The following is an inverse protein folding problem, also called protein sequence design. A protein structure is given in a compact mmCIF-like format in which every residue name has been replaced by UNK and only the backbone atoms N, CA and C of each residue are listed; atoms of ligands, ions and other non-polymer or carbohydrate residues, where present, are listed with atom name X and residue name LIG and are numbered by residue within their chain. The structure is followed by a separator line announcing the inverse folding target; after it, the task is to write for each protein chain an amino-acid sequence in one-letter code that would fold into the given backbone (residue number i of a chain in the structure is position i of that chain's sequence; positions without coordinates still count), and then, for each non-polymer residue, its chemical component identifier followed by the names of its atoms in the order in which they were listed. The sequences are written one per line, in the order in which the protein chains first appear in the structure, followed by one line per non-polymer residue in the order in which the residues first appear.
data_IF_835810078191
#
_entry.id   IF_835810078191
#
_cell.length_a   1.000
_cell.length_b   1.000
_cell.length_c   1.000
_cell.angle_alpha   90.00
_cell.angle_beta   90.00
_cell.angle_gamma   90.00
#
_symmetry.space_group_name_H-M   'P 1'
#
loop_
_entity.id
_entity.type
_entity.pdbx_description
1 polymer ?
#
# COMPACT_ATOMS: atom_id res chain seq x y z
N UNK A 1 66.07 -26.73 -9.31
CA UNK A 1 66.55 -25.54 -9.58
C UNK A 1 64.91 -24.97 -10.32
N UNK A 2 64.79 -23.40 -9.99
CA UNK A 2 64.25 -22.42 -10.95
C UNK A 2 62.76 -22.71 -11.34
N UNK A 3 61.30 -22.45 -11.43
CA UNK A 3 61.48 -20.91 -10.86
C UNK A 3 60.25 -20.97 -10.12
N UNK A 4 59.87 -19.84 -9.10
CA UNK A 4 57.99 -18.96 -8.94
C UNK A 4 57.86 -17.98 -10.02
N UNK A 5 56.33 -18.50 -10.48
CA UNK A 5 56.31 -17.61 -11.19
C UNK A 5 54.57 -17.77 -10.51
N UNK A 6 54.05 -16.49 -9.37
CA UNK A 6 53.05 -15.71 -8.97
C UNK A 6 51.91 -15.34 -10.09
N UNK A 7 51.36 -15.05 -10.21
CA UNK A 7 50.33 -14.62 -10.89
C UNK A 7 48.99 -14.33 -10.10
N UNK A 8 49.36 -13.58 -9.34
CA UNK A 8 47.74 -12.64 -8.46
C UNK A 8 46.86 -12.01 -9.03
N UNK A 9 46.22 -12.98 -9.58
CA UNK A 9 44.89 -11.63 -10.48
C UNK A 9 43.56 -11.09 -9.82
N UNK A 10 44.79 -9.43 -9.95
CA UNK A 10 43.73 -8.64 -9.02
C UNK A 10 42.36 -8.87 -10.15
N UNK A 11 41.53 -9.50 -9.57
CA UNK A 11 39.85 -9.63 -9.55
C UNK A 11 39.29 -8.38 -9.17
N UNK A 12 39.59 -7.01 -9.57
CA UNK A 12 38.91 -5.64 -9.09
C UNK A 12 37.23 -6.42 -9.52
N UNK A 13 36.69 -6.99 -8.33
CA UNK A 13 34.71 -6.80 -8.55
C UNK A 13 34.44 -5.09 -8.63
N UNK A 14 34.75 -4.87 -9.61
CA UNK A 14 33.43 -3.48 -9.71
C UNK A 14 32.37 -3.44 -9.24
N UNK A 15 31.56 -3.41 -7.96
CA UNK A 15 30.39 -4.04 -8.06
C UNK A 15 29.77 -2.35 -7.81
N UNK A 16 29.04 -2.51 -9.31
CA UNK A 16 28.39 -1.88 -9.62
C UNK A 16 27.36 -1.91 -8.85
N UNK A 17 26.73 -1.01 -7.68
CA UNK A 17 26.25 -0.71 -7.10
C UNK A 17 25.10 0.25 -7.71
N UNK A 18 24.36 -0.10 -8.42
CA UNK A 18 23.45 0.23 -9.57
C UNK A 18 22.35 1.25 -7.68
N UNK A 19 23.14 2.36 -7.82
CA UNK A 19 22.06 3.00 -6.80
C UNK A 19 20.57 3.30 -8.33
N UNK A 20 19.87 2.63 -7.54
CA UNK A 20 18.26 2.85 -8.21
C UNK A 20 17.96 4.44 -7.99
N UNK A 21 18.38 4.69 -8.69
CA UNK A 21 17.78 6.54 -8.94
C UNK A 21 16.46 6.45 -8.78
N UNK A 22 16.44 7.16 -7.28
CA UNK A 22 14.73 7.12 -7.12
C UNK A 22 14.08 7.92 -7.94
N UNK A 23 13.59 7.51 -8.94
CA UNK A 23 12.88 8.28 -9.86
C UNK A 23 11.42 8.93 -9.30
N UNK A 24 11.46 10.23 -9.85
CA UNK A 24 10.44 11.05 -8.95
C UNK A 24 9.54 11.22 -9.50
N UNK A 25 8.38 10.02 -8.87
CA UNK A 25 6.78 9.89 -9.09
C UNK A 25 6.04 11.13 -9.11
N UNK A 26 5.71 11.01 -10.41
CA UNK A 26 4.86 12.31 -10.84
C UNK A 26 3.40 11.94 -10.36
N UNK A 27 3.07 12.56 -9.30
CA UNK A 27 1.81 12.31 -8.67
C UNK A 27 0.96 13.92 -8.47
N UNK A 28 -0.29 13.88 -9.50
CA UNK A 28 -1.11 15.25 -9.15
C UNK A 28 -2.14 14.47 -8.58
N UNK A 29 -2.63 15.34 -7.63
CA UNK A 29 -3.85 15.94 -6.40
C UNK A 29 -5.05 15.93 -7.41
N UNK A 30 -5.83 15.13 -7.35
CA UNK A 30 -7.22 15.01 -8.17
C UNK A 30 -8.57 15.79 -7.38
N UNK A 31 -9.25 16.74 -8.79
CA UNK A 31 -9.67 17.62 -7.43
C UNK A 31 -11.30 16.48 -7.78
N UNK A 32 -12.49 17.22 -6.80
CA UNK A 32 -13.48 16.14 -6.79
C UNK A 32 -14.55 15.90 -8.38
N UNK A 33 -14.06 16.82 -9.32
CA UNK A 33 -14.70 16.41 -10.60
C UNK A 33 -13.96 15.69 -11.23
N UNK A 34 -12.58 15.25 -10.76
CA UNK A 34 -11.92 14.28 -11.85
C UNK A 34 -12.03 13.22 -11.03
N UNK A 35 -12.40 12.96 -9.77
CA UNK A 35 -12.31 11.46 -9.27
C UNK A 35 -13.71 10.51 -9.79
N UNK A 36 -12.84 9.45 -10.25
CA UNK A 36 -13.63 8.71 -10.63
C UNK A 36 -15.08 7.64 -9.24
N UNK A 37 -16.19 7.65 -9.71
CA UNK A 37 -17.12 7.68 -9.09
C UNK A 37 -16.93 6.04 -8.65
N UNK A 38 -16.64 5.48 -9.62
CA UNK A 38 -17.03 3.90 -9.58
C UNK A 38 -15.87 3.26 -8.50
N UNK A 39 -14.68 3.62 -8.94
CA UNK A 39 -13.36 3.13 -8.61
C UNK A 39 -13.54 4.17 -6.94
N UNK A 40 -13.25 5.08 -6.77
CA UNK A 40 -13.82 5.22 -5.37
C UNK A 40 -14.98 4.46 -4.68
N UNK A 41 -15.54 4.26 -5.12
CA UNK A 41 -16.35 3.36 -4.29
C UNK A 41 -16.10 2.12 -3.73
N UNK A 42 -15.73 1.30 -5.26
CA UNK A 42 -15.05 0.47 -4.89
C UNK A 42 -13.42 0.10 -3.80
N UNK A 43 -12.71 0.96 -4.01
CA UNK A 43 -11.63 1.83 -3.49
C UNK A 43 -11.63 2.13 -1.74
N UNK A 44 -13.00 2.38 -1.26
CA UNK A 44 -13.54 2.60 -0.03
C UNK A 44 -14.28 0.87 0.64
N UNK A 45 -15.16 0.27 -0.71
CA UNK A 45 -15.94 -1.16 0.08
C UNK A 45 -14.74 -1.88 0.26
N UNK A 46 -13.81 -2.29 -0.56
CA UNK A 46 -12.53 -2.86 -0.28
C UNK A 46 -11.81 -2.98 0.81
N UNK A 47 -11.47 -1.09 0.95
CA UNK A 47 -10.52 -0.99 1.87
C UNK A 47 -10.93 -1.17 3.32
N UNK A 48 -12.67 -0.84 3.32
CA UNK A 48 -13.23 -1.13 4.67
C UNK A 48 -13.54 -2.69 5.08
N UNK A 49 -13.53 -3.32 4.03
CA UNK A 49 -13.99 -4.80 4.21
C UNK A 49 -12.45 -5.40 4.97
N UNK A 50 -11.70 -4.74 4.22
CA UNK A 50 -10.16 -4.93 5.52
C UNK A 50 -10.11 -4.59 6.50
N UNK A 51 -10.69 -3.45 7.61
CA UNK A 51 -10.46 -3.19 8.52
C UNK A 51 -12.05 -3.54 9.28
N UNK A 52 -12.73 -4.11 8.66
CA UNK A 52 -13.65 -4.17 9.43
C UNK A 52 -13.34 -5.65 9.61
N UNK A 53 -12.16 -6.70 9.05
CA UNK A 53 -11.78 -7.63 9.42
C UNK A 53 -11.81 -7.85 11.04
N UNK A 54 -10.80 -6.55 11.12
CA UNK A 54 -10.25 -6.45 12.62
C UNK A 54 -11.56 -6.58 13.61
N UNK A 55 -12.81 -5.88 13.06
CA UNK A 55 -13.98 -6.20 14.24
C UNK A 55 -14.44 -7.62 14.18
N UNK A 56 -14.73 -8.12 13.74
CA UNK A 56 -16.04 -9.21 12.91
C UNK A 56 -14.68 -10.52 12.99
N UNK A 57 -13.73 -10.67 12.68
CA UNK A 57 -12.53 -11.69 12.76
C UNK A 57 -12.96 -12.43 11.52
N UNK A 58 -13.94 -12.15 10.17
CA UNK A 58 -14.79 -12.49 9.71
C UNK A 58 -13.34 -11.76 8.16
N UNK A 59 -12.83 -12.80 7.85
CA UNK A 59 -12.01 -12.73 6.85
C UNK A 59 -13.10 -13.15 5.50
N UNK A 60 -12.67 -12.43 4.48
CA UNK A 60 -12.95 -12.60 2.99
C UNK A 60 -11.91 -12.25 2.13
N UNK A 61 -11.34 -13.45 0.95
CA UNK A 61 -10.83 -13.18 0.34
C UNK A 61 -11.18 -12.03 -0.69
N UNK A 62 -10.29 -11.45 -1.51
CA UNK A 62 -10.25 -11.32 -2.69
C UNK A 62 -10.61 -11.86 -3.71
N UNK A 63 -11.15 -11.59 -4.56
CA UNK A 63 -11.53 -11.93 -5.48
C UNK A 63 -10.87 -11.81 -7.32
N UNK A 64 -10.33 -12.12 -8.76
CA UNK A 64 -9.99 -11.46 -9.36
C UNK A 64 -10.27 -10.87 -10.34
N UNK A 65 -11.84 -10.35 -9.72
CA UNK A 65 -12.30 -8.99 -10.47
C UNK A 65 -12.29 -7.43 -9.08
N UNK A 66 -11.64 -8.26 -7.63
CA UNK A 66 -11.43 -7.10 -7.14
C UNK A 66 -10.32 -6.28 -6.74
N UNK A 67 -9.29 -7.36 -6.97
CA UNK A 67 -7.73 -7.26 -7.09
C UNK A 67 -6.80 -7.83 -7.79
N UNK A 68 -5.44 -7.37 -8.05
CA UNK A 68 -4.48 -8.76 -8.50
C UNK A 68 -3.89 -9.70 -7.51
N UNK A 69 -3.40 -10.22 -8.71
CA UNK A 69 -2.99 -12.07 -7.54
C UNK A 69 -1.97 -11.43 -6.48
N UNK A 70 -1.12 -10.73 -6.87
CA UNK A 70 -0.26 -9.94 -5.54
C UNK A 70 -1.12 -9.46 -4.79
N UNK A 71 -2.15 -8.97 -5.04
CA UNK A 71 -3.01 -8.44 -3.54
C UNK A 71 -3.39 -9.90 -2.58
N UNK A 72 -3.96 -10.13 -3.96
CA UNK A 72 -4.75 -12.01 -3.06
C UNK A 72 -3.86 -12.60 -2.19
N UNK A 73 -3.02 -12.96 -3.08
CA UNK A 73 -1.66 -13.34 -2.43
C UNK A 73 -0.85 -12.81 -1.28
N UNK A 74 -1.37 -11.51 -1.03
CA UNK A 74 -0.41 -10.73 0.36
C UNK A 74 -1.29 -10.54 1.31
N UNK A 75 -2.82 -9.98 1.09
CA UNK A 75 -3.92 -9.76 2.25
C UNK A 75 -4.64 -11.77 2.22
N UNK A 76 -3.49 -11.94 3.67
CA UNK A 76 -3.93 -13.35 4.18
C UNK A 76 -4.69 -13.05 5.72
N UNK A 77 -5.16 -14.25 6.14
CA UNK A 77 -5.69 -13.71 7.70
C UNK A 77 -4.69 -14.05 8.14
N UNK A 78 -3.57 -14.83 8.09
CA UNK A 78 -2.58 -14.71 9.33
C UNK A 78 -1.90 -13.42 8.99
N UNK A 79 -1.86 -12.45 7.98
CA UNK A 79 -0.78 -11.34 8.35
C UNK A 79 -1.82 -10.26 8.84
N UNK A 80 -2.89 -10.33 8.14
CA UNK A 80 -4.24 -9.95 9.11
C UNK A 80 -4.36 -9.58 10.31
N UNK A 81 -4.29 -10.74 10.64
CA UNK A 81 -4.81 -10.98 12.26
C UNK A 81 -3.65 -10.48 13.67
N UNK A 82 -2.21 -10.47 12.92
CA UNK A 82 -1.21 -9.86 13.25
C UNK A 82 -1.29 -8.35 13.87
N UNK A 83 -2.15 -7.83 12.96
CA UNK A 83 -1.83 -5.86 12.24
C UNK A 83 -3.40 -6.09 13.18
N UNK A 84 -4.62 -6.59 13.27
CA UNK A 84 -5.85 -6.12 13.69
C UNK A 84 -5.69 -6.52 15.27
N UNK A 85 -4.96 -7.39 16.01
CA UNK A 85 -4.47 -7.18 17.04
C UNK A 85 -3.91 -5.95 17.97
N UNK A 86 -2.94 -5.87 16.80
CA UNK A 86 -2.25 -4.08 17.56
C UNK A 86 -3.45 -3.30 17.14
N UNK A 87 -4.06 -2.98 15.79
CA UNK A 87 -5.31 -1.93 15.93
C UNK A 87 -6.13 -1.68 17.27
N UNK A 88 -6.72 -2.59 17.29
CA UNK A 88 -7.51 -3.33 18.76
C UNK A 88 -7.12 -2.40 19.68
N UNK A 89 -5.71 -2.95 19.97
CA UNK A 89 -5.07 -2.65 21.06
C UNK A 89 -5.09 -1.07 21.08
N UNK A 90 -4.52 -0.57 19.92
CA UNK A 90 -4.08 0.69 20.55
C UNK A 90 -4.92 1.70 19.95
N UNK A 91 -5.96 1.64 19.30
CA UNK A 91 -6.88 2.55 18.45
C UNK A 91 -8.29 2.06 18.77
N UNK A 92 -8.17 1.04 19.05
CA UNK A 92 -9.74 0.12 19.29
C UNK A 92 -10.83 -0.35 18.37
N UNK A 93 -11.87 -0.06 18.48
CA UNK A 93 -12.69 -0.83 17.12
C UNK A 93 -12.79 0.18 16.16
N UNK A 94 -12.84 -0.32 15.07
CA UNK A 94 -12.88 0.43 13.68
C UNK A 94 -14.46 0.77 13.39
N UNK A 95 -14.41 2.10 13.05
CA UNK A 95 -15.58 2.42 12.52
C UNK A 95 -16.16 2.70 11.00
N UNK A 96 -15.06 3.59 10.20
CA UNK A 96 -15.45 3.75 8.95
C UNK A 96 -14.27 4.52 8.64
N UNK A 97 -14.28 4.46 6.99
CA UNK A 97 -13.35 5.25 5.96
C UNK A 97 -13.62 6.55 5.68
N UNK A 98 -13.12 7.52 6.17
CA UNK A 98 -13.24 9.01 5.45
C UNK A 98 -12.10 9.33 4.48
N UNK A 99 -12.64 9.32 3.13
CA UNK A 99 -11.80 10.27 1.93
C UNK A 99 -11.23 11.45 2.02
N UNK A 100 -10.18 11.47 2.60
CA UNK A 100 -9.76 12.68 2.38
C UNK A 100 -8.92 13.27 1.31
N UNK A 101 -8.05 12.35 0.41
CA UNK A 101 -7.70 13.06 -0.58
C UNK A 101 -7.02 11.94 -1.68
N UNK A 102 -6.91 12.31 -3.13
CA UNK A 102 -7.26 11.05 -4.02
C UNK A 102 -5.75 11.68 -5.05
N UNK A 103 -4.78 10.93 -5.60
CA UNK A 103 -3.54 11.34 -6.35
C UNK A 103 -3.55 10.51 -7.41
N UNK A 104 -3.23 10.89 -8.71
CA UNK A 104 -3.08 9.85 -9.88
C UNK A 104 -1.40 10.01 -10.07
N UNK A 105 -0.95 8.80 -10.25
CA UNK A 105 0.36 8.40 -10.63
C UNK A 105 0.38 8.34 -11.81
N UNK A 106 1.26 9.96 -12.54
CA UNK A 106 1.10 10.01 -14.09
C UNK A 106 2.23 8.93 -15.28
N UNK A 107 2.68 7.86 -14.42
CA UNK A 107 3.73 7.18 -14.89
C UNK A 107 3.04 5.53 -15.08
N UNK A 108 2.37 5.06 -14.00
CA UNK A 108 1.82 4.03 -13.74
C UNK A 108 0.22 3.90 -13.94
N UNK A 109 -0.26 5.41 -14.30
CA UNK A 109 -1.58 5.54 -14.18
C UNK A 109 -2.53 5.10 -13.08
N UNK A 110 -1.66 4.71 -11.55
CA UNK A 110 -2.19 4.48 -10.74
C UNK A 110 -3.23 5.39 -9.76
N UNK A 111 -3.99 4.85 -9.62
CA UNK A 111 -4.96 6.08 -8.91
C UNK A 111 -5.16 5.66 -6.45
N UNK A 112 -4.45 6.40 -6.23
CA UNK A 112 -4.25 6.42 -4.93
C UNK A 112 -5.20 7.05 -3.94
N UNK A 113 -6.54 6.31 -3.48
CA UNK A 113 -7.28 6.67 -2.58
C UNK A 113 -6.98 7.05 -1.69
N UNK A 114 -6.66 8.07 -0.97
CA UNK A 114 -6.05 8.13 0.87
C UNK A 114 -7.92 8.42 1.92
N UNK A 115 -7.52 6.99 2.36
CA UNK A 115 -8.46 7.55 3.39
C UNK A 115 -8.15 7.79 4.98
N UNK A 116 -8.78 8.43 6.00
CA UNK A 116 -8.42 8.59 6.98
C UNK A 116 -9.32 7.19 7.69
N UNK A 117 -8.88 5.99 8.10
CA UNK A 117 -9.71 5.34 9.24
C UNK A 117 -9.89 5.97 10.93
N UNK A 118 -11.29 5.90 11.04
CA UNK A 118 -11.66 5.93 12.29
C UNK A 118 -11.85 5.03 12.77
N UNK A 119 -11.60 5.06 14.24
CA UNK A 119 -12.01 4.04 15.40
C UNK A 119 -12.55 4.85 16.49
N UNK A 120 -12.75 3.86 17.27
CA UNK A 120 -13.47 4.49 18.69
C UNK A 120 -12.41 5.16 19.58
N UNK A 121 -11.12 5.37 19.48
CA UNK A 121 -9.98 6.11 20.62
C UNK A 121 -9.57 7.09 19.76
N UNK A 122 -10.03 8.09 20.13
CA UNK A 122 -9.59 9.42 19.76
C UNK A 122 -7.58 9.58 19.43
N UNK A 123 -7.37 9.04 19.80
CA UNK A 123 -6.31 9.01 19.47
C UNK A 123 -5.48 8.36 18.10
N UNK A 124 -6.24 7.81 17.73
CA UNK A 124 -6.32 7.16 16.03
C UNK A 124 -6.09 7.78 15.32
N UNK A 125 -4.46 7.82 14.83
CA UNK A 125 -4.28 8.79 13.61
C UNK A 125 -3.87 7.89 12.23
N UNK A 126 -4.79 7.06 12.34
CA UNK A 126 -4.42 6.39 11.22
C UNK A 126 -4.82 6.71 9.51
N UNK A 127 -4.19 5.95 8.40
CA UNK A 127 -4.71 6.30 6.69
C UNK A 127 -4.59 4.96 6.23
N UNK A 128 -5.60 4.63 5.42
CA UNK A 128 -5.62 3.60 4.51
C UNK A 128 -5.68 3.95 3.17
N UNK A 129 -4.64 3.56 2.81
CA UNK A 129 -4.47 4.35 1.28
C UNK A 129 -4.95 2.47 0.15
N UNK A 130 -5.48 3.01 -0.22
CA UNK A 130 -6.06 1.73 -1.76
C UNK A 130 -5.45 2.30 -2.78
N UNK A 131 -4.40 1.48 -3.68
CA UNK A 131 -4.17 1.77 -5.12
C UNK A 131 -4.72 0.98 -5.75
N UNK A 132 -5.52 1.57 -7.05
CA UNK A 132 -6.53 1.11 -8.20
C UNK A 132 -5.55 1.20 -9.36
N UNK A 133 -5.44 0.34 -10.19
CA UNK A 133 -4.84 0.56 -11.27
C UNK A 133 -6.20 0.87 -12.55
N UNK A 134 -5.54 0.84 -13.51
CA UNK A 134 -6.52 1.20 -15.01
C UNK A 134 -7.53 -0.13 -15.10
N UNK A 135 -7.31 -1.02 -15.01
CA UNK A 135 -8.20 -2.61 -14.71
C UNK A 135 -9.15 -2.10 -13.79
N UNK A 136 -9.35 -1.23 -12.62
CA UNK A 136 -9.91 -1.14 -11.72
C UNK A 136 -9.94 -2.17 -10.64
N UNK A 137 -8.94 -2.76 -10.53
CA UNK A 137 -8.12 -4.07 -9.37
C UNK A 137 -7.51 -2.97 -8.60
N UNK A 138 -7.78 -3.69 -7.27
CA UNK A 138 -6.65 -3.34 -6.36
C UNK A 138 -5.06 -3.52 -6.33
N UNK A 139 -4.63 -2.94 -6.25
CA UNK A 139 -3.06 -3.37 -6.74
C UNK A 139 -2.35 -3.23 -5.21
N UNK A 140 -2.14 -2.26 -4.46
CA UNK A 140 -2.28 -2.55 -3.39
C UNK A 140 -2.89 -1.93 -2.05
N UNK A 141 -3.18 -2.10 -0.79
CA UNK A 141 -3.38 -1.55 0.47
C UNK A 141 -2.37 -1.23 1.40
N UNK A 142 -2.35 -0.15 1.54
CA UNK A 142 -1.04 0.40 2.91
C UNK A 142 -1.94 0.92 3.84
N UNK A 143 -1.53 0.38 5.05
CA UNK A 143 -1.98 1.70 6.11
C UNK A 143 -0.57 1.81 6.93
N UNK A 144 -0.74 3.52 7.75
CA UNK A 144 0.25 3.80 8.09
C UNK A 144 -0.42 5.27 8.72
N UNK A 145 0.41 6.00 9.86
CA UNK A 145 -0.23 6.98 10.07
C UNK A 145 -0.82 8.39 8.97
N UNK A 146 -1.58 8.98 9.41
CA UNK A 146 -1.50 9.86 8.87
C UNK A 146 -0.79 11.44 8.39
N UNK A 147 -0.25 11.51 7.45
CA UNK A 147 0.62 12.58 7.23
C UNK A 147 -0.20 13.92 6.11
N UNK A 148 0.06 14.96 6.48
CA UNK A 148 -0.70 16.36 5.27
C UNK A 148 0.00 16.15 4.18
N UNK A 149 1.54 15.93 4.48
CA UNK A 149 1.96 15.83 3.10
C UNK A 149 2.36 14.34 2.50
N UNK A 150 1.53 14.26 1.02
CA UNK A 150 1.58 12.69 0.48
C UNK A 150 2.47 12.85 0.27
N UNK A 151 3.08 11.10 0.48
CA UNK A 151 4.47 10.75 -0.41
C UNK A 151 3.84 9.25 -0.87
N UNK A 152 4.44 9.08 -1.76
CA UNK A 152 3.79 7.68 -2.67
C UNK A 152 4.11 6.45 -2.07
#
# INVERSE_FOLDING_TARGET
MKKLIVILSLIAVVGCKSKKAHQKVETVKLTTTQINSSQKNKAYALGKRVLMTCNTSKFKPFTNSEATQSVINNITIEKLSKTCTKFRQWYGTFKDLELAEVYQNTDDHITVYRFKALYTKKVANKELRVFMNDENLVSAIKTSDWVDHFTY
#
